data_IF_860118824185
#
_entry.id   IF_860118824185
#
_cell.length_a   1.000
_cell.length_b   1.000
_cell.length_c   1.000
_cell.angle_alpha   90.00
_cell.angle_beta   90.00
_cell.angle_gamma   90.00
#
_symmetry.space_group_name_H-M   'P 1'
#
loop_
_entity.id
_entity.type
_entity.pdbx_description
1 polymer ?
#
# COMPACT_ATOMS: atom_id res chain seq x y z
N UNK A 1 1.44 13.23 -0.85
CA UNK A 1 1.29 12.32 -0.34
C UNK A 1 0.76 11.12 -1.35
N UNK A 2 1.01 9.63 -1.06
CA UNK A 2 0.50 9.01 -2.52
C UNK A 2 -0.79 8.41 -1.71
N UNK A 3 -1.88 8.55 -2.12
CA UNK A 3 -2.90 7.47 -1.74
C UNK A 3 -3.39 7.04 -3.27
N UNK A 4 -4.68 5.94 -2.58
CA UNK A 4 -5.33 5.60 -3.86
C UNK A 4 -6.78 5.42 -3.68
N UNK A 5 -8.02 5.30 -3.99
CA UNK A 5 -9.04 4.70 -3.95
C UNK A 5 -9.35 3.64 -4.05
N UNK A 6 -9.57 2.83 -3.20
CA UNK A 6 -9.93 1.20 -3.27
C UNK A 6 -11.66 0.75 -3.15
N UNK A 7 -11.71 0.48 -4.31
CA UNK A 7 -13.17 -0.45 -3.53
C UNK A 7 -12.96 -1.28 -3.05
N UNK A 8 -13.43 -1.63 -1.60
CA UNK A 8 -13.27 -3.19 -1.23
C UNK A 8 -14.29 -4.42 -1.73
N UNK A 9 -14.04 -5.23 -1.26
CA UNK A 9 -15.13 -6.58 -2.17
C UNK A 9 -16.25 -6.42 -1.00
N UNK A 10 -16.52 -5.59 -0.07
CA UNK A 10 -17.46 -4.89 0.77
C UNK A 10 -18.72 -4.02 0.19
N UNK A 11 -18.19 -3.75 -1.63
CA UNK A 11 -18.36 -2.70 -2.13
C UNK A 11 -18.23 -1.10 -1.59
N UNK A 12 -17.77 -0.82 -0.41
CA UNK A 12 -17.53 0.40 0.32
C UNK A 12 -15.74 0.91 -0.48
N UNK A 13 -16.14 2.49 -0.69
CA UNK A 13 -15.14 3.01 -1.26
C UNK A 13 -14.08 3.50 0.16
N UNK A 14 -13.11 3.36 -0.09
CA UNK A 14 -12.39 3.44 1.16
C UNK A 14 -10.80 4.48 0.58
N UNK A 15 -10.85 5.64 0.71
CA UNK A 15 -9.02 6.02 1.07
C UNK A 15 -8.02 5.06 1.26
N UNK A 16 -6.99 5.12 1.09
CA UNK A 16 -5.49 3.91 1.27
C UNK A 16 -4.69 4.63 1.11
N UNK A 17 -3.22 4.73 2.02
CA UNK A 17 -2.37 5.50 1.62
C UNK A 17 -1.39 4.33 1.17
N UNK A 18 -0.34 4.82 -0.11
CA UNK A 18 0.47 3.91 -0.09
C UNK A 18 1.72 4.05 0.25
N UNK A 19 2.32 3.29 0.94
CA UNK A 19 3.64 3.57 1.75
C UNK A 19 4.53 3.07 1.10
N UNK A 20 6.42 4.06 1.51
CA UNK A 20 7.42 3.61 0.76
C UNK A 20 7.58 4.77 -0.76
N UNK A 21 8.79 4.75 -1.13
CA UNK A 21 9.40 5.21 -2.20
C UNK A 21 8.92 4.65 -3.72
N UNK A 22 8.32 5.42 -4.38
CA UNK A 22 7.72 4.45 -5.66
C UNK A 22 6.96 3.36 -5.28
N UNK A 23 5.66 3.50 -6.59
CA UNK A 23 4.65 2.09 -6.55
C UNK A 23 4.49 2.04 -7.90
N UNK A 24 3.63 1.00 -8.40
CA UNK A 24 3.62 0.14 -9.70
C UNK A 24 1.89 0.06 -9.76
N UNK A 25 1.17 0.50 -9.14
CA UNK A 25 -0.08 0.31 -9.17
C UNK A 25 -0.58 0.98 -10.52
N UNK A 26 -1.18 0.64 -10.74
CA UNK A 26 -2.87 1.40 -11.55
C UNK A 26 -4.07 1.01 -11.44
N UNK A 27 -4.72 1.68 -12.77
CA UNK A 27 -6.40 1.50 -12.21
C UNK A 27 -6.69 -0.21 -12.73
N UNK A 28 -7.73 -0.17 -11.84
CA UNK A 28 -8.08 -1.82 -11.89
C UNK A 28 -7.07 -2.99 -11.36
N UNK A 29 -5.88 -2.43 -10.40
CA UNK A 29 -4.95 -3.38 -9.93
C UNK A 29 -5.41 -3.56 -8.21
N UNK A 30 -5.51 -4.95 -8.33
CA UNK A 30 -6.06 -5.67 -7.00
C UNK A 30 -4.60 -5.47 -5.50
N UNK A 31 -5.69 -5.15 -4.61
CA UNK A 31 -4.49 -4.74 -3.54
C UNK A 31 -4.98 -5.19 -2.24
N UNK A 32 -4.37 -5.58 -1.21
CA UNK A 32 -4.39 -5.66 0.34
C UNK A 32 -4.77 -4.38 0.94
N UNK A 33 -5.23 -4.26 1.59
CA UNK A 33 -5.74 -3.41 2.49
C UNK A 33 -5.54 -3.71 4.06
N UNK A 34 -4.96 -2.66 5.04
CA UNK A 34 -4.90 -2.69 6.65
C UNK A 34 -5.20 -1.59 7.38
N UNK A 35 -5.59 -1.72 8.04
CA UNK A 35 -5.87 -0.73 8.62
C UNK A 35 -5.13 0.13 8.94
N UNK A 36 -5.36 1.55 9.58
CA UNK A 36 -3.92 2.22 9.82
C UNK A 36 -4.07 3.87 9.99
N UNK A 37 -4.03 4.87 10.54
CA UNK A 37 -4.25 5.95 10.49
C UNK A 37 -2.97 6.87 9.97
N UNK A 38 -3.34 7.64 8.75
CA UNK A 38 -1.78 8.65 8.39
C UNK A 38 -2.53 9.52 8.96
N UNK A 39 -1.77 10.27 10.21
CA UNK A 39 -1.81 11.66 10.92
C UNK A 39 -2.22 12.70 10.20
N UNK A 40 -1.15 12.83 9.11
CA UNK A 40 -1.03 13.76 7.73
C UNK A 40 -2.02 13.94 7.26
N UNK A 41 -2.91 13.07 7.11
CA UNK A 41 -4.24 13.21 6.26
C UNK A 41 -5.31 12.46 6.85
N UNK A 42 -6.13 13.49 6.75
CA UNK A 42 -7.60 13.37 7.08
C UNK A 42 -8.68 12.63 6.00
N UNK A 43 -9.31 11.80 6.90
CA UNK A 43 -9.83 10.98 5.87
C UNK A 43 -9.22 9.30 5.63
N UNK A 44 -8.11 9.83 5.75
CA UNK A 44 -7.04 8.10 5.67
C UNK A 44 -6.69 7.50 6.35
N UNK A 45 -7.62 6.41 6.90
CA UNK A 45 -7.86 5.54 8.05
C UNK A 45 -6.60 3.96 7.40
N UNK A 46 -6.48 3.78 6.29
CA UNK A 46 -6.34 2.56 5.81
C UNK A 46 -4.88 3.02 5.04
N UNK A 47 -3.98 1.71 4.80
CA UNK A 47 -3.14 1.68 4.37
C UNK A 47 -2.66 0.00 3.30
N UNK A 48 -2.26 0.00 2.57
CA UNK A 48 -1.69 -0.66 1.45
C UNK A 48 -0.80 -1.55 1.55
N UNK A 49 -0.77 -2.81 1.91
CA UNK A 49 0.02 -3.73 2.05
C UNK A 49 0.78 -3.68 0.65
N UNK A 50 2.47 -3.82 0.93
CA UNK A 50 3.02 -4.47 -0.07
C UNK A 50 3.51 -5.70 -0.10
N UNK A 51 4.27 -6.06 -1.11
CA UNK A 51 4.71 -7.28 -1.67
C UNK A 51 3.31 -7.86 -1.32
N UNK A 52 2.44 -8.15 -1.72
CA UNK A 52 1.24 -8.67 -1.75
C UNK A 52 0.20 -8.46 -3.13
N UNK A 53 -0.58 -9.57 -3.83
CA UNK A 53 -1.37 -9.49 -4.95
C UNK A 53 -0.44 -8.36 -5.41
N UNK A 54 -0.85 -7.46 -6.61
CA UNK A 54 -0.09 -6.43 -7.42
C UNK A 54 0.84 -5.55 -6.94
N UNK A 55 0.09 -5.56 -5.88
CA UNK A 55 1.07 -4.14 -4.94
C UNK A 55 2.88 -4.70 -4.56
N UNK A 56 3.43 -4.86 -5.48
CA UNK A 56 5.38 -4.70 -5.97
C UNK A 56 5.61 -4.23 -4.65
N UNK A 57 6.56 -5.14 -4.17
CA UNK A 57 7.42 -4.49 -2.67
C UNK A 57 8.13 -3.23 -3.28
N UNK A 58 9.04 -2.01 -2.51
CA UNK A 58 9.78 -0.99 -2.92
C UNK A 58 11.20 -1.51 -3.17
N UNK A 59 11.71 -0.98 -4.13
CA UNK A 59 13.27 -0.79 -4.90
C UNK A 59 14.21 -0.63 -3.67
N UNK A 60 15.22 -1.42 -3.74
CA UNK A 60 16.35 -1.48 -3.39
C UNK A 60 16.38 -1.31 -1.76
N UNK A 61 15.19 -1.65 -1.02
CA UNK A 61 14.85 -1.62 0.57
C UNK A 61 16.08 -2.47 0.93
N UNK A 62 16.42 -2.13 2.24
CA UNK A 62 17.78 -3.07 2.82
C UNK A 62 17.39 -2.69 4.24
N UNK A 63 16.92 -1.55 4.82
CA UNK A 63 15.91 -1.92 6.19
C UNK A 63 14.41 -1.77 6.31
N UNK A 64 13.49 -2.06 6.98
CA UNK A 64 12.40 -2.24 7.69
C UNK A 64 11.69 -3.30 5.80
N UNK A 65 11.98 -3.83 5.53
CA UNK A 65 12.11 -4.57 4.33
C UNK A 65 10.21 -5.72 4.47
N UNK A 66 9.91 -5.66 5.72
CA UNK A 66 8.61 -6.69 6.42
C UNK A 66 7.64 -5.86 6.17
N UNK A 67 7.93 -4.36 6.41
CA UNK A 67 6.96 -3.60 6.13
C UNK A 67 6.82 -3.37 4.76
N UNK A 68 7.39 -2.92 3.30
CA UNK A 68 7.50 -2.63 2.47
C UNK A 68 7.46 -3.81 1.68
N UNK A 69 7.19 -4.77 1.51
CA UNK A 69 7.14 -6.43 0.60
C UNK A 69 8.25 -6.71 0.64
N UNK A 70 9.50 -6.33 0.44
CA UNK A 70 11.11 -6.92 0.14
C UNK A 70 11.34 -7.67 0.78
N UNK A 71 11.80 -8.86 -0.19
CA UNK A 71 12.98 -10.26 0.12
C UNK A 71 13.98 -10.01 0.76
N UNK A 72 14.70 -10.84 1.49
CA UNK A 72 15.86 -10.41 2.16
C UNK A 72 16.83 -11.21 0.68
N UNK A 73 18.18 -10.11 0.37
CA UNK A 73 18.84 -10.68 -0.82
C UNK A 73 19.98 -11.81 -0.59
N UNK A 74 20.21 -12.72 -1.58
CA UNK A 74 20.75 -13.73 -1.50
C UNK A 74 22.16 -13.31 -0.82
#
# INVERSE_FOLDING_TARGET
RKVARVRLTSKFEVTAYIPGIGHNLQEHSVVLVRGGRVKDLPGVRYHIVRGTLDAVGVKDRKKGRSKYGVKKPK
#
